data_IF_739557527680
#
_entry.id   IF_739557527680
#
_cell.length_a   1.000
_cell.length_b   1.000
_cell.length_c   1.000
_cell.angle_alpha   90.00
_cell.angle_beta   90.00
_cell.angle_gamma   90.00
#
_symmetry.space_group_name_H-M   'P 1'
#
loop_
_entity.id
_entity.type
_entity.pdbx_description
1 polymer ?
#
# COMPACT_ATOMS: atom_id res chain seq x y z
N UNK A 1 6.40 -34.06 -48.31
CA UNK A 1 5.59 -34.10 -46.89
C UNK A 1 6.40 -34.48 -45.95
N UNK A 2 7.20 -34.35 -44.96
CA UNK A 2 8.26 -34.94 -44.00
C UNK A 2 8.47 -33.98 -42.93
N UNK A 3 8.33 -34.58 -41.93
CA UNK A 3 8.70 -34.47 -40.38
C UNK A 3 8.66 -32.74 -39.94
N UNK A 4 7.64 -32.48 -39.36
CA UNK A 4 7.39 -31.86 -38.45
C UNK A 4 7.62 -32.48 -36.86
N UNK A 5 8.87 -32.79 -36.52
CA UNK A 5 9.04 -33.49 -35.14
C UNK A 5 7.67 -32.83 -34.38
N UNK A 6 7.31 -33.59 -33.07
CA UNK A 6 6.45 -31.72 -32.23
C UNK A 6 7.97 -31.76 -30.96
N UNK A 7 7.57 -30.50 -30.54
CA UNK A 7 8.53 -30.00 -29.55
C UNK A 7 8.86 -31.30 -28.37
N UNK A 8 8.01 -31.92 -28.11
CA UNK A 8 8.06 -33.04 -26.90
C UNK A 8 8.80 -34.06 -27.65
N UNK A 9 9.02 -34.62 -28.80
CA UNK A 9 9.89 -35.21 -29.45
C UNK A 9 11.44 -34.92 -29.69
N UNK A 10 11.67 -33.76 -30.01
CA UNK A 10 12.58 -33.15 -30.00
C UNK A 10 13.64 -32.88 -28.74
N UNK A 11 12.45 -32.73 -27.83
CA UNK A 11 12.93 -32.58 -26.38
C UNK A 11 13.06 -33.83 -25.49
N UNK A 12 12.33 -35.28 -25.58
CA UNK A 12 12.78 -36.37 -24.92
C UNK A 12 14.17 -36.94 -26.34
N UNK A 13 13.95 -36.23 -27.50
CA UNK A 13 15.36 -37.20 -27.89
C UNK A 13 16.85 -36.02 -27.60
N UNK A 14 16.49 -35.12 -26.89
CA UNK A 14 17.54 -34.16 -26.38
C UNK A 14 18.12 -34.40 -24.73
N UNK A 15 16.90 -34.93 -24.21
CA UNK A 15 17.10 -35.57 -23.13
C UNK A 15 18.19 -36.94 -23.54
N UNK A 16 17.19 -37.87 -24.43
CA UNK A 16 18.77 -38.77 -24.29
C UNK A 16 19.53 -38.95 -24.96
N UNK A 17 20.17 -37.93 -26.00
CA UNK A 17 21.28 -37.43 -26.14
C UNK A 17 22.51 -36.95 -25.10
N UNK A 18 21.59 -36.12 -24.52
CA UNK A 18 22.37 -35.64 -23.27
C UNK A 18 22.71 -36.79 -22.04
N UNK A 19 22.37 -37.83 -22.07
CA UNK A 19 22.23 -38.99 -21.06
C UNK A 19 23.94 -39.72 -21.98
N UNK A 20 23.66 -40.11 -23.31
CA UNK A 20 24.66 -41.03 -24.13
C UNK A 20 26.07 -40.04 -24.13
N UNK A 21 25.94 -38.58 -24.64
CA UNK A 21 26.94 -38.04 -24.34
C UNK A 21 28.23 -37.88 -23.27
N UNK A 22 28.08 -38.81 -22.17
CA UNK A 22 28.97 -38.91 -20.85
C UNK A 22 30.40 -39.70 -21.48
N UNK A 23 31.20 -39.24 -22.63
CA UNK A 23 32.11 -40.45 -22.37
C UNK A 23 33.24 -39.79 -23.83
N UNK A 24 32.56 -38.65 -24.27
CA UNK A 24 33.66 -37.71 -25.00
C UNK A 24 32.61 -37.27 -25.79
N UNK A 25 32.88 -35.68 -25.89
CA UNK A 25 33.12 -34.07 -27.02
C UNK A 25 32.38 -33.24 -26.78
N UNK A 26 33.30 -32.22 -25.78
CA UNK A 26 33.33 -30.80 -25.58
C UNK A 26 32.73 -29.84 -26.74
N UNK A 27 33.17 -30.23 -27.83
CA UNK A 27 32.89 -29.47 -29.05
C UNK A 27 31.67 -30.06 -29.46
N UNK A 28 31.20 -31.14 -29.79
CA UNK A 28 29.98 -31.47 -30.16
C UNK A 28 29.03 -31.03 -29.21
N UNK A 29 29.18 -31.10 -28.21
CA UNK A 29 28.26 -30.52 -27.26
C UNK A 29 27.59 -28.78 -27.73
N UNK A 30 28.96 -28.29 -27.30
CA UNK A 30 28.28 -26.82 -27.84
C UNK A 30 27.83 -26.60 -29.41
N UNK A 31 28.23 -27.54 -30.37
CA UNK A 31 27.40 -27.24 -31.55
C UNK A 31 26.02 -27.91 -31.78
N UNK A 32 25.91 -29.13 -30.60
CA UNK A 32 24.33 -29.25 -30.54
C UNK A 32 23.66 -27.97 -29.79
N UNK A 33 23.82 -27.29 -28.79
CA UNK A 33 22.76 -26.27 -28.11
C UNK A 33 22.97 -25.13 -28.65
N UNK A 34 24.10 -24.49 -30.06
CA UNK A 34 24.08 -24.08 -31.11
C UNK A 34 22.80 -23.99 -31.95
N UNK A 35 22.94 -25.34 -32.15
CA UNK A 35 21.99 -25.85 -33.58
C UNK A 35 20.71 -26.44 -32.63
N UNK A 36 20.58 -26.74 -31.93
CA UNK A 36 18.83 -26.81 -31.07
C UNK A 36 18.38 -25.76 -30.92
N UNK A 37 19.24 -24.80 -29.98
CA UNK A 37 19.11 -23.52 -29.78
C UNK A 37 18.45 -22.50 -31.06
N UNK A 38 18.67 -22.44 -32.21
CA UNK A 38 18.41 -21.75 -33.27
C UNK A 38 17.12 -22.28 -33.90
N UNK A 39 17.33 -23.80 -33.61
CA UNK A 39 15.56 -24.24 -34.16
C UNK A 39 14.81 -24.48 -32.65
N UNK A 40 14.92 -23.85 -31.76
CA UNK A 40 14.16 -23.44 -30.65
C UNK A 40 13.43 -21.82 -31.15
N UNK A 41 14.68 -21.15 -32.00
CA UNK A 41 14.27 -19.69 -31.96
C UNK A 41 13.02 -19.56 -33.05
N UNK A 42 13.70 -20.54 -33.96
CA UNK A 42 12.58 -20.97 -35.36
C UNK A 42 10.83 -21.29 -35.01
N UNK A 43 11.12 -21.85 -33.58
CA UNK A 43 9.97 -22.66 -33.03
C UNK A 43 9.19 -21.56 -32.32
N UNK A 44 9.54 -20.49 -31.09
CA UNK A 44 9.20 -19.34 -31.19
C UNK A 44 8.60 -17.96 -32.15
N UNK A 45 9.18 -18.19 -33.05
CA UNK A 45 8.79 -16.96 -34.61
C UNK A 45 7.34 -17.55 -35.09
N UNK A 46 7.55 -19.06 -34.74
CA UNK A 46 6.43 -20.02 -35.68
C UNK A 46 5.01 -19.88 -34.49
N UNK A 47 5.14 -20.02 -33.04
CA UNK A 47 4.31 -19.68 -31.84
C UNK A 47 3.79 -18.28 -31.76
N UNK A 48 4.63 -17.28 -31.82
CA UNK A 48 4.43 -16.16 -32.38
C UNK A 48 3.84 -15.02 -33.34
N UNK A 49 3.78 -15.95 -34.32
CA UNK A 49 2.30 -15.94 -35.61
C UNK A 49 1.22 -16.35 -34.61
N UNK A 50 1.43 -17.43 -34.16
CA UNK A 50 0.04 -17.83 -33.93
C UNK A 50 -1.10 -17.92 -32.69
N UNK A 51 -0.15 -16.75 -31.39
CA UNK A 51 -0.46 -15.83 -30.41
C UNK A 51 -0.90 -16.98 -29.53
N UNK A 52 -0.28 -18.05 -28.80
CA UNK A 52 -0.44 -18.97 -28.12
C UNK A 52 0.12 -18.52 -26.72
N UNK A 53 -0.19 -18.14 -26.11
CA UNK A 53 0.60 -17.92 -24.74
C UNK A 53 0.57 -18.77 -23.94
N UNK A 54 0.13 -19.88 -23.45
CA UNK A 54 0.15 -20.85 -23.21
C UNK A 54 0.97 -22.04 -22.72
N UNK A 55 1.57 -22.06 -24.34
CA UNK A 55 2.63 -22.93 -24.66
C UNK A 55 3.82 -22.03 -23.98
N UNK A 56 4.35 -20.35 -24.08
CA UNK A 56 5.27 -20.21 -23.60
C UNK A 56 5.59 -20.35 -22.27
N UNK A 57 4.04 -20.54 -21.78
CA UNK A 57 4.59 -20.25 -19.90
C UNK A 57 4.90 -21.98 -19.46
N UNK A 58 4.26 -22.89 -20.39
CA UNK A 58 4.43 -24.26 -20.64
C UNK A 58 6.09 -24.88 -20.97
N UNK A 59 6.21 -24.23 -21.83
CA UNK A 59 8.05 -23.66 -22.33
C UNK A 59 8.78 -23.60 -21.36
N UNK A 60 8.42 -22.16 -20.62
CA UNK A 60 9.44 -21.70 -19.47
C UNK A 60 9.73 -22.81 -18.92
N UNK A 61 8.89 -23.34 -17.64
CA UNK A 61 8.44 -24.65 -16.64
C UNK A 61 9.35 -25.79 -17.02
N UNK A 62 9.33 -26.06 -18.77
CA UNK A 62 10.44 -27.46 -18.91
C UNK A 62 11.61 -26.86 -18.94
N UNK A 63 11.83 -25.54 -19.41
CA UNK A 63 13.29 -25.45 -19.89
C UNK A 63 13.63 -25.18 -18.28
N UNK A 64 13.16 -24.88 -17.11
CA UNK A 64 13.60 -24.52 -15.91
C UNK A 64 13.73 -25.95 -15.46
N UNK A 65 13.12 -26.98 -15.98
CA UNK A 65 13.04 -28.79 -15.21
C UNK A 65 14.22 -29.37 -16.12
N UNK A 66 14.45 -28.87 -17.26
CA UNK A 66 15.66 -29.16 -17.65
C UNK A 66 16.85 -28.83 -17.16
N UNK A 67 16.65 -27.52 -16.49
CA UNK A 67 17.98 -26.90 -15.89
C UNK A 67 18.04 -27.61 -14.54
N UNK A 68 17.65 -28.04 -14.00
CA UNK A 68 17.76 -28.90 -12.55
C UNK A 68 18.22 -30.61 -12.86
N UNK A 69 18.02 -31.12 -13.64
CA UNK A 69 18.36 -32.32 -14.28
C UNK A 69 20.07 -32.22 -14.67
N UNK A 70 20.31 -31.53 -15.64
CA UNK A 70 21.52 -30.72 -15.72
C UNK A 70 22.63 -30.44 -14.62
N UNK A 71 22.01 -29.83 -13.68
CA UNK A 71 22.97 -29.65 -12.71
C UNK A 71 23.24 -30.95 -11.49
N UNK A 72 22.90 -31.66 -11.64
CA UNK A 72 22.77 -32.87 -10.59
C UNK A 72 24.07 -34.20 -11.26
N UNK A 73 24.73 -33.70 -12.49
CA UNK A 73 26.38 -34.31 -12.89
C UNK A 73 26.82 -33.05 -12.85
N UNK A 74 27.99 -33.25 -12.25
CA UNK A 74 28.80 -32.56 -10.98
C UNK A 74 30.12 -32.03 -12.09
N UNK A 75 29.83 -31.57 -13.37
CA UNK A 75 30.57 -30.94 -14.07
C UNK A 75 30.95 -29.43 -14.19
N UNK A 76 32.14 -28.14 -13.77
CA UNK A 76 32.01 -26.89 -13.88
C UNK A 76 31.72 -26.24 -15.00
N UNK A 77 32.25 -27.26 -15.90
CA UNK A 77 31.70 -26.32 -17.39
C UNK A 77 30.45 -26.54 -18.04
N UNK A 78 29.50 -26.91 -17.89
CA UNK A 78 28.06 -27.39 -18.52
C UNK A 78 27.33 -26.75 -17.03
N UNK A 79 27.73 -26.36 -15.87
CA UNK A 79 26.78 -25.40 -14.93
C UNK A 79 27.45 -24.08 -15.39
N UNK A 80 28.08 -23.53 -15.89
CA UNK A 80 28.71 -22.13 -16.31
C UNK A 80 27.59 -21.80 -17.71
N UNK A 81 27.64 -22.84 -18.81
CA UNK A 81 27.22 -22.57 -19.90
C UNK A 81 25.50 -22.64 -19.88
N UNK A 82 25.15 -23.70 -18.53
CA UNK A 82 23.86 -23.34 -18.68
C UNK A 82 23.49 -22.48 -17.84
N UNK A 83 24.17 -21.83 -17.05
CA UNK A 83 23.98 -20.05 -16.25
C UNK A 83 23.51 -19.05 -17.36
N UNK A 84 24.45 -19.47 -18.45
CA UNK A 84 24.14 -18.04 -19.64
C UNK A 84 23.19 -18.03 -20.27
N UNK A 85 22.83 -19.76 -20.44
CA UNK A 85 21.99 -20.22 -21.82
C UNK A 85 20.54 -19.90 -21.07
N UNK A 86 20.53 -19.58 -19.64
CA UNK A 86 19.67 -19.34 -18.34
C UNK A 86 19.37 -17.49 -18.72
N UNK A 87 20.58 -17.06 -18.75
CA UNK A 87 20.48 -15.84 -18.27
C UNK A 87 19.94 -15.00 -19.82
N UNK A 88 20.42 -15.70 -20.64
CA UNK A 88 20.19 -15.20 -21.82
C UNK A 88 18.62 -15.51 -22.54
N UNK A 89 18.15 -16.89 -22.12
CA UNK A 89 16.69 -17.46 -22.60
C UNK A 89 15.57 -16.48 -21.63
N UNK A 90 15.80 -16.51 -19.90
CA UNK A 90 15.43 -15.44 -19.23
C UNK A 90 14.92 -14.50 -19.57
N UNK A 91 16.23 -13.26 -20.14
CA UNK A 91 15.85 -11.95 -20.44
C UNK A 91 15.33 -11.95 -21.43
N UNK A 92 15.49 -12.86 -22.46
CA UNK A 92 14.65 -12.93 -23.94
C UNK A 92 13.44 -13.11 -23.80
N UNK A 93 13.02 -14.20 -23.19
CA UNK A 93 11.45 -14.75 -22.35
C UNK A 93 10.85 -13.62 -21.76
N UNK A 94 11.36 -12.82 -20.99
CA UNK A 94 11.09 -11.49 -19.92
C UNK A 94 10.53 -9.72 -20.65
N UNK A 95 11.79 -10.08 -22.01
CA UNK A 95 11.48 -8.95 -22.98
C UNK A 95 10.34 -9.25 -23.94
N UNK A 96 9.68 -10.52 -24.03
CA UNK A 96 8.89 -10.46 -25.00
C UNK A 96 7.00 -11.53 -24.48
N UNK A 97 7.62 -11.79 -22.65
CA UNK A 97 6.27 -11.57 -21.87
C UNK A 97 6.12 -10.16 -21.09
N UNK A 98 7.08 -9.59 -20.59
CA UNK A 98 6.29 -8.24 -19.77
C UNK A 98 6.36 -8.63 -18.77
N UNK A 99 6.42 -10.46 -18.37
CA UNK A 99 6.79 -11.00 -16.90
C UNK A 99 7.10 -9.87 -15.96
N UNK A 100 6.21 -10.08 -14.98
CA UNK A 100 6.32 -9.49 -13.74
C UNK A 100 7.39 -8.85 -13.12
N UNK A 101 7.49 -7.79 -11.97
CA UNK A 101 9.20 -7.56 -11.39
C UNK A 101 8.93 -8.74 -10.54
N UNK A 102 7.66 -9.30 -9.85
CA UNK A 102 7.85 -10.24 -8.21
C UNK A 102 8.32 -11.32 -9.40
N UNK A 103 8.39 -11.69 -10.60
CA UNK A 103 8.31 -13.04 -11.30
C UNK A 103 9.93 -13.29 -11.87
N UNK A 104 10.27 -12.10 -12.48
CA UNK A 104 11.84 -11.52 -12.55
C UNK A 104 12.59 -11.37 -10.92
N UNK A 105 12.01 -10.75 -10.33
CA UNK A 105 12.96 -11.11 -8.79
C UNK A 105 12.48 -12.60 -8.14
N UNK A 106 11.84 -13.19 -8.15
CA UNK A 106 11.91 -14.74 -7.84
C UNK A 106 12.59 -15.82 -8.55
N UNK A 107 12.51 -15.07 -10.04
CA UNK A 107 14.00 -15.93 -10.76
C UNK A 107 14.75 -15.81 -10.61
N UNK A 108 15.49 -14.39 -10.60
CA UNK A 108 16.60 -13.72 -9.87
C UNK A 108 16.90 -14.35 -8.55
N UNK A 109 16.01 -14.16 -7.20
CA UNK A 109 16.43 -15.31 -6.09
C UNK A 109 16.66 -16.49 -6.48
N UNK A 110 15.74 -17.20 -7.25
CA UNK A 110 16.39 -18.59 -7.96
C UNK A 110 17.55 -18.77 -7.92
N UNK A 111 18.20 -17.89 -8.88
CA UNK A 111 19.45 -17.52 -9.29
C UNK A 111 20.53 -17.36 -8.58
N UNK A 112 19.91 -16.49 -7.68
CA UNK A 112 21.19 -16.08 -6.85
C UNK A 112 21.49 -17.84 -5.48
N UNK A 113 19.96 -18.32 -5.32
CA UNK A 113 19.78 -19.48 -4.64
C UNK A 113 20.88 -20.77 -4.79
N UNK A 114 20.93 -20.60 -6.05
CA UNK A 114 21.71 -21.84 -7.01
C UNK A 114 22.78 -21.26 -7.11
N UNK A 115 23.38 -20.18 -7.26
CA UNK A 115 24.19 -19.52 -7.72
C UNK A 115 24.74 -18.36 -7.11
N UNK A 116 25.55 -18.44 -6.06
CA UNK A 116 25.54 -17.39 -4.92
C UNK A 116 27.24 -16.27 -5.50
N UNK A 117 28.07 -16.87 -6.35
CA UNK A 117 28.93 -15.79 -6.41
C UNK A 117 28.81 -15.08 -8.11
N UNK A 118 28.26 -16.16 -8.91
CA UNK A 118 28.33 -15.68 -10.20
C UNK A 118 27.05 -15.35 -10.79
N UNK A 119 25.73 -15.43 -9.74
CA UNK A 119 24.13 -15.03 -10.08
C UNK A 119 24.34 -13.65 -9.29
N UNK A 120 25.41 -12.89 -8.26
CA UNK A 120 25.14 -11.38 -7.92
C UNK A 120 25.76 -10.76 -9.09
N UNK A 121 26.50 -10.97 -9.62
CA UNK A 121 26.94 -10.36 -10.82
C UNK A 121 26.16 -10.12 -11.81
N UNK A 122 25.47 -11.22 -12.61
CA UNK A 122 24.67 -11.32 -13.15
C UNK A 122 23.35 -10.27 -12.56
N UNK A 123 22.92 -10.49 -11.62
CA UNK A 123 21.71 -9.90 -11.50
C UNK A 123 21.91 -8.35 -10.91
N UNK A 124 23.46 -7.89 -10.96
CA UNK A 124 23.75 -6.64 -10.91
C UNK A 124 23.68 -6.19 -12.50
N UNK A 125 24.32 -6.44 -13.34
CA UNK A 125 24.51 -6.16 -14.43
C UNK A 125 22.55 -5.85 -15.32
N UNK A 126 22.04 -7.13 -14.89
CA UNK A 126 20.31 -6.91 -15.93
C UNK A 126 19.44 -5.56 -14.91
N UNK A 127 19.88 -5.39 -13.73
CA UNK A 127 19.44 -4.04 -12.75
C UNK A 127 20.02 -3.17 -13.89
N UNK A 128 21.41 -3.03 -13.73
CA UNK A 128 21.86 -1.80 -14.01
C UNK A 128 20.98 -2.14 -15.96
N UNK A 129 20.92 -2.46 -16.41
CA UNK A 129 20.44 -2.38 -18.10
C UNK A 129 19.25 -2.12 -18.15
N UNK A 130 17.83 -2.67 -17.00
CA UNK A 130 16.75 -2.37 -16.80
C UNK A 130 16.45 -0.72 -16.40
N UNK A 131 17.60 -0.48 -15.42
CA UNK A 131 17.35 1.39 -15.51
C UNK A 131 17.61 1.83 -16.93
N UNK A 132 18.55 1.34 -17.37
CA UNK A 132 19.15 2.49 -18.52
C UNK A 132 18.01 2.42 -19.24
N UNK A 133 17.21 1.06 -19.93
CA UNK A 133 16.02 1.13 -21.08
C UNK A 133 15.09 1.64 -20.40
N UNK A 134 14.74 1.81 -19.15
CA UNK A 134 13.56 2.50 -18.76
C UNK A 134 13.84 4.03 -18.81
N UNK A 135 15.23 4.55 -18.35
CA UNK A 135 15.91 5.87 -19.23
C UNK A 135 15.53 5.71 -20.04
N UNK A 136 15.40 5.32 -21.19
CA UNK A 136 15.79 5.59 -22.72
C UNK A 136 14.16 5.64 -23.32
N UNK A 137 13.15 5.47 -22.53
CA UNK A 137 11.45 5.27 -23.18
C UNK A 137 11.32 6.71 -22.88
N UNK A 138 11.16 7.61 -24.25
CA UNK A 138 11.20 9.06 -24.24
C UNK A 138 10.13 9.80 -23.28
N UNK A 139 10.33 11.05 -22.54
CA UNK A 139 9.38 11.62 -21.38
C UNK A 139 8.34 11.89 -22.39
N UNK A 140 7.72 12.00 -23.46
CA UNK A 140 7.20 12.84 -24.11
C UNK A 140 5.49 12.06 -24.14
N UNK A 141 5.44 11.05 -23.65
CA UNK A 141 4.41 10.28 -23.74
C UNK A 141 4.10 9.79 -22.22
N UNK A 142 4.31 10.26 -21.11
CA UNK A 142 4.03 10.59 -19.73
C UNK A 142 3.51 11.83 -19.43
N UNK A 143 2.20 11.87 -18.45
CA UNK A 143 1.36 12.72 -18.24
C UNK A 143 1.75 12.83 -16.40
N UNK A 144 2.30 13.83 -15.65
CA UNK A 144 2.29 13.92 -14.67
C UNK A 144 1.35 14.81 -13.89
N UNK A 145 1.12 14.00 -12.64
CA UNK A 145 -0.18 14.76 -12.13
C UNK A 145 -0.08 14.91 -10.25
N UNK A 146 1.03 15.87 -9.86
CA UNK A 146 0.94 16.34 -8.83
C UNK A 146 -0.49 16.47 -7.90
N UNK A 147 -0.75 15.54 -6.74
CA UNK A 147 -2.37 15.99 -6.45
C UNK A 147 -2.59 17.20 -5.73
N UNK A 148 -3.48 18.05 -5.58
CA UNK A 148 -3.37 19.15 -4.65
C UNK A 148 -3.57 18.68 -3.50
N UNK A 149 -3.36 18.95 -2.17
CA UNK A 149 -3.89 18.82 -0.82
C UNK A 149 -4.74 18.45 -0.48
N UNK A 150 -5.01 17.50 -0.02
CA UNK A 150 -6.18 16.43 0.20
C UNK A 150 -6.48 15.50 0.50
N UNK A 151 -5.30 14.39 0.12
CA UNK A 151 -5.12 13.04 0.13
C UNK A 151 -4.09 12.75 1.76
N UNK A 152 -4.15 13.78 2.48
CA UNK A 152 -2.86 13.91 3.45
C UNK A 152 -3.88 13.60 4.68
N UNK A 153 -2.82 11.65 5.38
CA UNK A 153 -3.67 11.40 6.58
C UNK A 153 -3.49 12.10 7.82
N UNK A 154 -4.47 12.96 7.91
CA UNK A 154 -4.50 13.87 9.22
C UNK A 154 -6.01 14.18 9.91
N UNK A 155 -5.42 13.98 11.05
CA UNK A 155 -6.15 14.00 12.15
C UNK A 155 -6.25 14.82 13.60
N UNK A 156 -7.06 14.95 14.48
CA UNK A 156 -6.28 15.62 15.19
C UNK A 156 -7.18 14.66 17.03
N UNK A 157 -6.24 14.19 17.93
CA UNK A 157 -6.46 13.96 19.00
C UNK A 157 -6.32 14.69 19.93
N UNK A 158 -7.71 14.81 20.53
CA UNK A 158 -8.33 15.61 21.58
C UNK A 158 -8.34 14.99 22.78
N UNK A 159 -8.09 15.37 24.03
CA UNK A 159 -8.46 14.00 25.33
C UNK A 159 -8.48 15.35 26.26
N UNK A 160 -8.89 14.90 27.48
CA UNK A 160 -8.72 15.48 29.01
C UNK A 160 -8.43 14.35 29.73
N UNK A 161 -7.88 14.22 30.47
CA UNK A 161 -6.95 13.23 31.46
C UNK A 161 -7.33 13.77 32.44
N UNK A 162 -7.96 13.23 33.38
CA UNK A 162 -8.10 13.55 35.01
C UNK A 162 -7.69 11.84 35.53
N UNK A 163 -7.13 12.66 37.00
CA UNK A 163 -6.76 11.62 38.35
C UNK A 163 -5.77 12.14 38.75
N UNK A 164 -5.01 10.85 39.95
CA UNK A 164 -4.25 10.74 40.83
C UNK A 164 -3.38 10.14 39.99
N UNK A 165 -1.83 10.39 40.45
CA UNK A 165 -0.50 9.94 40.17
C UNK A 165 0.36 9.63 41.60
N UNK A 166 0.12 8.88 42.08
CA UNK A 166 0.27 8.31 43.55
C UNK A 166 1.84 8.07 43.70
N UNK A 167 2.19 7.36 42.62
CA UNK A 167 3.50 6.93 42.37
C UNK A 167 4.14 7.42 40.98
N UNK A 168 5.61 6.84 40.87
CA UNK A 168 6.25 6.99 39.55
C UNK A 168 5.85 4.99 38.91
N UNK A 169 4.76 4.57 39.11
CA UNK A 169 4.59 3.55 38.60
C UNK A 169 3.17 3.88 37.92
N UNK A 170 2.35 4.76 38.83
CA UNK A 170 1.19 4.67 38.06
C UNK A 170 0.93 5.41 36.54
N UNK A 171 0.45 5.00 35.72
CA UNK A 171 -0.14 5.33 34.78
C UNK A 171 -1.48 6.29 34.03
N UNK A 172 -1.97 7.01 33.89
CA UNK A 172 -2.62 7.97 33.20
C UNK A 172 -3.02 7.72 31.64
N UNK A 173 -4.31 6.94 31.19
CA UNK A 173 -4.24 6.29 29.84
C UNK A 173 -5.85 7.06 29.56
N UNK A 174 -5.89 7.79 28.58
CA UNK A 174 -7.11 7.80 27.94
C UNK A 174 -7.85 6.80 27.21
N UNK A 175 -8.90 7.16 26.55
CA UNK A 175 -9.99 5.68 25.99
C UNK A 175 -9.05 6.17 24.37
N UNK A 176 -9.65 4.86 23.87
CA UNK A 176 -8.84 4.34 22.45
C UNK A 176 -9.40 5.22 21.43
N UNK A 177 -9.11 5.82 20.55
CA UNK A 177 -9.50 6.78 19.75
C UNK A 177 -9.51 6.23 18.15
N UNK A 178 -9.83 5.68 17.61
CA UNK A 178 -9.57 5.58 15.94
C UNK A 178 -9.76 6.19 14.66
N UNK A 179 -8.51 6.19 14.05
CA UNK A 179 -8.44 7.04 12.68
C UNK A 179 -7.51 5.92 12.05
N UNK A 180 -7.70 5.63 10.89
CA UNK A 180 -7.29 5.34 9.63
C UNK A 180 -7.23 3.76 10.34
N UNK A 181 -7.90 3.09 11.05
CA UNK A 181 -8.30 2.06 11.12
C UNK A 181 -7.14 1.37 12.93
N UNK A 182 -5.89 2.56 12.76
CA UNK A 182 -5.25 2.86 14.24
C UNK A 182 -6.11 2.64 15.23
N UNK A 183 -5.84 2.46 16.50
CA UNK A 183 -6.26 2.80 17.59
C UNK A 183 -5.71 3.84 18.19
N UNK A 184 -5.75 5.24 18.64
CA UNK A 184 -4.76 6.18 19.07
C UNK A 184 -4.88 6.76 21.05
N UNK A 185 -3.74 6.69 21.47
CA UNK A 185 -4.41 7.05 23.08
C UNK A 185 -3.09 7.44 23.66
N UNK A 186 -3.59 9.10 24.49
CA UNK A 186 -2.30 9.46 25.08
C UNK A 186 -2.25 8.83 26.92
N UNK A 187 -1.07 8.69 26.88
CA UNK A 187 -0.79 8.09 28.06
C UNK A 187 0.03 8.95 28.85
N UNK A 188 -0.44 9.87 30.08
CA UNK A 188 0.38 10.48 31.14
C UNK A 188 1.20 9.56 32.41
N UNK A 189 2.41 9.59 32.21
CA UNK A 189 3.16 8.73 33.60
C UNK A 189 3.86 9.79 34.37
N UNK A 190 3.84 9.69 35.93
CA UNK A 190 4.98 10.18 36.39
C UNK A 190 6.52 9.67 36.13
N UNK A 191 7.37 10.13 36.33
CA UNK A 191 9.09 10.01 36.27
C UNK A 191 9.10 9.99 37.94
N UNK A 192 10.84 9.35 37.93
CA UNK A 192 11.54 9.15 39.44
C UNK A 192 11.61 10.37 39.89
N UNK A 193 11.89 11.34 38.88
CA UNK A 193 12.71 12.83 39.23
C UNK A 193 11.71 13.74 38.87
N UNK A 194 10.08 13.33 39.32
CA UNK A 194 8.99 14.05 39.36
C UNK A 194 8.04 15.13 38.33
N UNK A 195 9.02 14.37 37.11
CA UNK A 195 8.62 14.77 36.04
C UNK A 195 7.12 14.25 35.78
N UNK A 196 6.44 14.93 34.89
CA UNK A 196 5.34 14.03 33.78
C UNK A 196 5.69 14.10 32.09
N UNK A 197 5.81 12.75 31.65
CA UNK A 197 5.87 12.54 30.47
C UNK A 197 4.78 11.95 29.63
N UNK A 198 4.23 12.94 29.01
CA UNK A 198 3.05 13.19 27.94
C UNK A 198 3.30 11.99 26.49
N UNK A 199 2.55 10.87 26.83
CA UNK A 199 3.32 10.01 25.20
C UNK A 199 2.21 9.97 24.25
N UNK A 200 1.81 10.15 23.10
CA UNK A 200 0.84 9.60 22.07
C UNK A 200 1.25 8.13 21.51
N UNK A 201 0.09 7.18 22.07
CA UNK A 201 0.72 5.87 21.47
C UNK A 201 -0.35 5.64 20.46
N UNK A 202 -0.14 4.49 19.31
CA UNK A 202 -0.35 3.94 18.25
C UNK A 202 -0.67 2.45 18.61
N UNK A 203 -1.86 2.08 17.87
CA UNK A 203 -1.56 0.67 17.47
C UNK A 203 -2.16 0.05 18.21
N UNK A 204 -3.00 -1.40 17.98
CA UNK A 204 -2.72 -2.86 19.02
C UNK A 204 -1.49 -3.73 17.96
N UNK A 205 -1.00 -5.20 18.69
CA UNK A 205 -0.35 -5.66 18.07
C UNK A 205 -0.30 -6.23 16.26
N UNK A 206 -1.41 -5.92 15.55
CA UNK A 206 -1.70 -6.67 14.49
C UNK A 206 -1.52 -5.47 13.27
N UNK A 207 -1.70 -3.92 13.46
CA UNK A 207 -1.84 -3.70 12.25
C UNK A 207 -0.33 -3.00 11.68
N UNK A 208 -0.34 -2.95 10.32
CA UNK A 208 1.08 -2.60 9.89
C UNK A 208 2.38 -2.76 10.86
N UNK A 209 2.94 -3.81 11.34
CA UNK A 209 4.23 -4.15 12.12
C UNK A 209 5.13 -4.05 10.67
N UNK A 210 4.62 -4.04 9.68
CA UNK A 210 5.70 -3.66 8.54
C UNK A 210 6.45 -2.57 7.80
N UNK A 211 5.54 -1.11 8.21
CA UNK A 211 5.47 -0.10 7.86
C UNK A 211 6.45 0.70 8.63
N UNK A 212 7.15 1.34 8.07
CA UNK A 212 8.10 2.58 8.33
C UNK A 212 7.49 3.61 7.72
N UNK A 213 6.84 4.39 9.51
CA UNK A 213 5.93 5.69 9.29
C UNK A 213 6.37 7.03 9.52
N UNK A 214 6.50 7.89 8.83
CA UNK A 214 7.06 9.15 9.39
C UNK A 214 5.77 10.10 9.57
N UNK A 215 5.86 10.01 10.76
CA UNK A 215 4.55 11.04 11.69
C UNK A 215 4.92 12.37 11.78
N UNK A 216 4.74 13.67 12.08
CA UNK A 216 4.74 14.51 12.53
C UNK A 216 3.32 14.84 13.61
N UNK A 217 4.01 15.90 14.59
CA UNK A 217 2.68 15.25 15.88
C UNK A 217 3.14 16.88 16.41
N UNK A 218 2.02 18.28 16.19
CA UNK A 218 1.85 18.84 16.49
C UNK A 218 1.04 19.08 17.84
N UNK A 219 1.49 19.61 18.68
CA UNK A 219 0.57 19.64 19.88
C UNK A 219 0.31 20.89 21.20
N UNK A 220 -1.02 21.10 22.10
CA UNK A 220 -1.03 22.19 23.33
C UNK A 220 -1.90 21.22 23.94
N UNK A 221 -0.58 21.39 25.24
CA UNK A 221 -1.05 20.89 26.16
C UNK A 221 -1.57 22.22 27.50
N UNK A 222 -2.76 21.90 27.72
CA UNK A 222 -3.23 22.68 28.96
C UNK A 222 -3.74 21.90 30.41
N UNK A 223 -2.98 22.24 31.29
CA UNK A 223 -3.36 22.25 33.25
C UNK A 223 -4.14 22.84 33.44
N UNK A 224 -4.73 21.89 34.41
CA UNK A 224 -6.21 22.43 35.16
C UNK A 224 -5.40 23.56 35.67
N UNK A 225 -4.45 23.93 36.36
CA UNK A 225 -4.23 25.03 37.06
C UNK A 225 -3.83 26.46 35.80
N UNK A 226 -3.92 26.51 34.54
CA UNK A 226 -4.16 27.09 33.38
C UNK A 226 -2.50 27.31 32.53
N UNK A 227 -1.59 26.53 33.18
CA UNK A 227 -0.04 26.29 32.41
C UNK A 227 -0.35 25.91 30.86
N UNK A 228 0.16 26.45 30.13
CA UNK A 228 0.23 25.85 28.81
C UNK A 228 1.50 25.51 27.97
N UNK A 229 1.78 24.26 27.59
CA UNK A 229 2.94 24.18 26.58
C UNK A 229 2.50 23.63 25.37
N UNK A 230 3.30 24.14 24.12
CA UNK A 230 2.51 23.95 22.70
C UNK A 230 4.47 23.34 21.97
N UNK A 231 4.27 22.27 21.11
CA UNK A 231 5.60 21.98 20.51
C UNK A 231 5.20 20.82 19.26
N UNK A 232 6.37 20.28 18.56
CA UNK A 232 5.95 20.01 17.37
C UNK A 232 7.30 18.85 17.56
N UNK A 233 6.77 17.70 17.00
CA UNK A 233 7.45 16.62 16.73
C UNK A 233 7.54 15.89 15.59
N UNK A 234 8.94 15.73 14.88
CA UNK A 234 8.29 14.41 13.85
C UNK A 234 9.40 13.07 14.20
N UNK A 235 8.38 12.29 13.98
CA UNK A 235 8.81 10.72 14.50
C UNK A 235 8.86 9.67 13.16
N UNK A 236 9.90 8.83 13.29
CA UNK A 236 10.17 7.75 12.70
C UNK A 236 9.71 6.76 13.30
N UNK A 237 8.57 6.04 12.92
CA UNK A 237 8.26 4.97 14.05
C UNK A 237 9.14 3.86 12.92
N UNK A 238 9.85 3.06 13.42
CA UNK A 238 10.68 1.93 13.22
C UNK A 238 9.91 0.59 13.07
N UNK A 239 10.04 -0.38 12.12
CA UNK A 239 9.41 -1.60 12.01
C UNK A 239 9.38 -2.53 13.30
N UNK A 240 8.23 -2.88 13.31
CA UNK A 240 8.34 -3.68 14.80
C UNK A 240 8.58 -3.74 16.03
N UNK A 241 8.53 -2.18 16.23
CA UNK A 241 8.15 -1.28 17.75
C UNK A 241 7.19 -0.53 17.70
N UNK A 242 6.55 -1.16 18.82
CA UNK A 242 5.65 -0.59 19.68
C UNK A 242 5.58 1.05 19.25
N UNK A 243 4.80 1.67 18.77
CA UNK A 243 5.12 3.80 18.29
C UNK A 243 4.75 3.99 19.60
N UNK A 244 5.42 4.70 20.58
CA UNK A 244 5.60 5.42 21.86
C UNK A 244 5.70 6.87 21.59
N UNK A 245 5.54 7.60 21.23
CA UNK A 245 5.78 9.06 20.63
C UNK A 245 5.64 10.20 22.13
N UNK A 246 6.62 10.23 22.64
CA UNK A 246 7.20 10.98 24.09
C UNK A 246 6.89 12.95 23.09
N UNK A 247 5.94 13.41 23.30
CA UNK A 247 5.67 14.68 22.86
C UNK A 247 6.17 15.45 24.09
N UNK A 248 5.83 15.41 25.33
CA UNK A 248 6.21 16.76 26.15
C UNK A 248 6.39 15.93 27.63
N UNK A 249 7.52 16.58 28.22
CA UNK A 249 8.26 16.64 29.39
C UNK A 249 7.30 17.45 30.50
N UNK A 250 6.83 17.41 31.70
CA UNK A 250 6.04 18.65 32.35
C UNK A 250 6.83 18.58 33.50
N UNK A 251 6.75 19.73 34.36
CA UNK A 251 7.52 19.38 35.95
C UNK A 251 6.15 19.17 36.51
N UNK A 252 5.63 18.37 37.61
CA UNK A 252 4.68 17.76 38.32
C UNK A 252 3.94 18.91 38.61
N UNK A 253 4.64 19.89 39.39
CA UNK A 253 4.05 20.74 40.33
C UNK A 253 3.00 22.22 39.13
N UNK A 254 3.74 21.98 37.80
CA UNK A 254 2.62 22.86 36.84
C UNK A 254 1.51 22.18 36.29
N UNK A 255 1.27 20.83 36.55
CA UNK A 255 -0.22 20.03 36.32
C UNK A 255 -1.38 19.36 37.26
N UNK A 256 -0.62 19.41 38.76
CA UNK A 256 -1.88 19.46 39.38
C UNK A 256 -2.65 20.42 39.97
N UNK A 257 -3.71 20.21 40.40
CA UNK A 257 -4.94 20.93 40.78
C UNK A 257 -4.75 21.77 41.98
N UNK A 258 -4.76 23.27 42.02
CA UNK A 258 -4.46 24.34 42.93
C UNK A 258 -5.54 23.83 43.99
N UNK A 259 -7.01 23.83 43.89
CA UNK A 259 -8.05 22.80 44.53
C UNK A 259 -7.93 21.65 45.24
N UNK A 260 -6.87 21.02 44.40
CA UNK A 260 -7.05 19.94 45.29
C UNK A 260 -5.26 18.95 44.79
N UNK A 261 -4.57 18.88 45.70
CA UNK A 261 -3.32 18.69 45.34
C UNK A 261 -2.83 17.26 44.76
N UNK A 262 -3.66 16.39 45.03
CA UNK A 262 -4.12 14.89 44.89
C UNK A 262 -4.08 14.58 43.08
N UNK A 263 -4.70 15.49 42.49
CA UNK A 263 -5.79 15.42 40.99
C UNK A 263 -4.53 16.15 40.25
N UNK A 264 -4.53 15.39 39.06
CA UNK A 264 -3.99 16.48 38.01
C UNK A 264 -5.53 16.31 36.86
N UNK A 265 -5.34 17.47 36.03
CA UNK A 265 -6.11 17.41 35.51
C UNK A 265 -5.31 17.92 34.42
N UNK A 266 -5.01 17.13 32.71
CA UNK A 266 -4.53 17.86 31.50
C UNK A 266 -5.20 17.54 30.50
N UNK A 267 -5.28 18.69 29.68
CA UNK A 267 -6.00 18.31 28.25
C UNK A 267 -4.64 18.33 27.17
N UNK A 268 -4.91 17.60 26.21
CA UNK A 268 -3.99 17.33 24.77
C UNK A 268 -4.79 17.37 24.21
N UNK A 269 -4.28 18.62 23.16
CA UNK A 269 -5.15 18.41 21.78
C UNK A 269 -3.88 18.37 20.81
N UNK A 270 -3.58 17.29 20.21
CA UNK A 270 -2.72 16.80 19.33
C UNK A 270 -3.05 16.26 17.99
N UNK A 271 -2.31 17.38 16.78
CA UNK A 271 -2.60 17.39 15.45
C UNK A 271 -1.35 16.49 14.74
N UNK A 272 -1.78 15.09 14.42
CA UNK A 272 -1.11 13.88 13.98
C UNK A 272 -1.63 14.04 12.58
N UNK A 273 -0.36 13.91 11.44
CA UNK A 273 -0.02 13.84 10.13
C UNK A 273 0.88 12.93 9.45
N UNK A 274 0.33 12.00 8.91
CA UNK A 274 1.49 11.02 8.27
C UNK A 274 2.11 11.54 7.24
N UNK A 275 3.12 12.02 7.50
CA UNK A 275 4.34 12.14 5.68
C UNK A 275 4.35 11.35 5.06
N UNK A 276 5.28 10.29 5.27
CA UNK A 276 5.14 8.77 4.33
C UNK A 276 4.66 7.66 5.55
N UNK A 277 4.15 6.60 4.34
CA UNK A 277 4.36 5.20 4.96
C UNK A 277 5.11 4.40 3.66
N UNK A 278 5.88 3.95 4.47
CA UNK A 278 7.18 3.14 3.56
C UNK A 278 6.69 1.31 3.97
N UNK A 279 5.55 1.09 3.31
CA UNK A 279 4.89 -0.58 3.37
C UNK A 279 5.67 -1.40 2.34
N UNK A 280 5.95 -2.51 2.87
CA UNK A 280 6.41 -3.69 1.76
C UNK A 280 5.41 -4.08 1.10
N UNK A 281 5.38 -4.67 0.16
CA UNK A 281 4.19 -4.45 -0.44
C UNK A 281 3.37 -6.43 0.06
N UNK A 282 2.37 -6.23 1.05
CA UNK A 282 1.27 -7.02 1.21
C UNK A 282 0.58 -7.23 0.41
N UNK A 283 1.02 -7.99 -0.82
CA UNK A 283 -0.36 -8.55 -1.29
C UNK A 283 -1.90 -8.00 -1.75
N UNK A 284 -2.30 -6.86 -2.10
CA UNK A 284 -3.26 -6.85 -2.82
C UNK A 284 -3.64 -7.44 -4.19
N UNK A 285 -4.62 -7.56 -4.53
CA UNK A 285 -5.02 -7.93 -5.76
C UNK A 285 -4.61 -7.02 -7.29
N UNK A 286 -4.23 -7.78 -8.10
CA UNK A 286 -3.25 -7.57 -9.26
C UNK A 286 -3.64 -6.56 -10.12
N UNK A 287 -3.68 -5.41 -9.75
CA UNK A 287 -3.55 -4.17 -11.26
C UNK A 287 -2.47 -4.73 -11.94
N UNK A 288 -1.45 -5.73 -11.83
CA UNK A 288 -0.30 -5.98 -12.03
C UNK A 288 -0.33 -6.29 -14.06
N UNK A 289 0.60 -7.10 -14.41
CA UNK A 289 0.71 -7.50 -15.89
C UNK A 289 -0.41 -8.55 -16.45
N UNK A 290 -0.86 -9.36 -15.52
CA UNK A 290 -1.95 -10.12 -15.59
C UNK A 290 -3.61 -9.11 -16.34
N UNK A 291 -3.20 -8.24 -15.28
CA UNK A 291 -4.44 -7.72 -16.51
C UNK A 291 -4.13 -6.30 -17.64
N UNK A 292 -3.02 -6.66 -17.97
CA UNK A 292 -2.71 -5.41 -19.32
C UNK A 292 -3.49 -5.61 -20.50
N UNK A 293 -3.61 -7.27 -21.01
CA UNK A 293 -4.26 -7.69 -21.92
C UNK A 293 -5.80 -7.60 -22.19
N UNK A 294 -6.43 -6.68 -20.91
CA UNK A 294 -7.97 -6.42 -20.82
C UNK A 294 -8.45 -4.81 -20.51
N UNK A 295 -6.77 -3.36 -20.30
CA UNK A 295 -6.76 -2.36 -20.14
C UNK A 295 -6.45 -1.78 -21.68
N UNK A 296 -6.91 -0.36 -20.88
CA UNK A 296 -6.57 0.13 -22.39
C UNK A 296 -5.87 1.80 -22.00
N UNK A 297 -5.11 1.47 -20.93
CA UNK A 297 -4.51 2.55 -20.10
C UNK A 297 -3.34 2.17 -19.18
N UNK A 298 -2.74 3.27 -18.36
CA UNK A 298 -1.81 2.66 -17.57
C UNK A 298 -1.55 4.32 -16.43
N UNK A 299 -2.16 3.53 -15.18
CA UNK A 299 -1.70 4.71 -14.27
C UNK A 299 -0.58 3.83 -13.33
N UNK A 300 0.37 5.39 -13.07
CA UNK A 300 1.64 4.88 -12.38
C UNK A 300 1.41 5.65 -10.78
N UNK A 301 1.37 5.20 -9.87
CA UNK A 301 0.44 5.32 -8.99
C UNK A 301 1.74 4.71 -7.11
N UNK A 302 2.23 6.14 -6.24
CA UNK A 302 3.23 5.43 -5.40
C UNK A 302 4.11 4.57 -6.09
N UNK A 303 4.90 4.45 -7.79
CA UNK A 303 5.98 3.80 -7.85
C UNK A 303 5.14 2.59 -8.59
N UNK A 304 3.65 1.73 -8.27
CA UNK A 304 3.32 0.85 -8.84
C UNK A 304 2.73 1.25 -9.86
N UNK A 305 2.34 0.36 -10.84
CA UNK A 305 1.64 0.38 -12.19
C UNK A 305 0.00 -0.24 -12.01
N UNK A 306 -0.93 0.27 -12.14
CA UNK A 306 -2.12 0.17 -12.37
C UNK A 306 -2.62 -0.02 -13.94
N UNK A 307 -2.98 -0.93 -14.15
CA UNK A 307 -3.46 -1.57 -15.67
C UNK A 307 -4.93 -1.08 -15.63
N UNK A 308 -5.92 -0.45 -16.26
CA UNK A 308 -7.14 -0.12 -15.90
C UNK A 308 -7.81 0.46 -17.30
N UNK A 309 -9.38 0.12 -17.06
CA UNK A 309 -10.03 0.76 -18.30
C UNK A 309 -10.56 2.18 -18.16
N UNK A 310 -10.04 3.35 -19.18
CA UNK A 310 -10.11 4.50 -18.93
C UNK A 310 -11.91 4.55 -19.24
N UNK A 311 -12.30 4.24 -19.87
CA UNK A 311 -14.18 4.89 -20.52
C UNK A 311 -14.44 3.69 -19.19
N UNK A 312 -14.51 2.98 -18.30
CA UNK A 312 -15.15 2.68 -16.86
C UNK A 312 -14.82 2.95 -15.76
N UNK A 313 -13.47 3.91 -15.34
CA UNK A 313 -13.06 4.34 -14.85
C UNK A 313 -13.60 6.23 -14.80
N UNK A 314 -13.73 6.63 -16.22
CA UNK A 314 -14.55 7.86 -16.18
C UNK A 314 -16.14 7.71 -16.14
N UNK A 315 -16.41 6.44 -16.65
CA UNK A 315 -17.85 6.73 -16.46
C UNK A 315 -18.06 6.59 -14.60
N UNK A 316 -17.23 5.71 -13.74
CA UNK A 316 -17.56 5.88 -12.01
C UNK A 316 -17.04 6.54 -11.85
N UNK A 317 -16.21 7.76 -12.22
CA UNK A 317 -16.09 8.71 -11.51
C UNK A 317 -15.47 9.75 -11.95
N UNK A 318 -16.31 11.14 -11.62
CA UNK A 318 -15.93 12.39 -12.33
C UNK A 318 -14.66 12.89 -12.29
N UNK A 319 -13.72 12.80 -11.61
CA UNK A 319 -12.37 13.02 -11.70
C UNK A 319 -11.44 12.46 -12.73
N UNK A 320 -12.07 10.98 -12.84
CA UNK A 320 -11.05 10.28 -14.10
C UNK A 320 -11.89 10.37 -15.23
N UNK A 321 -12.86 11.01 -14.90
CA UNK A 321 -13.88 11.69 -16.72
C UNK A 321 -12.77 12.42 -16.93
N UNK A 322 -12.72 14.01 -16.21
CA UNK A 322 -11.88 14.44 -16.80
C UNK A 322 -10.76 14.70 -17.00
N UNK A 323 -9.50 13.57 -16.05
CA UNK A 323 -8.46 12.93 -16.47
C UNK A 323 -8.14 12.97 -17.76
N UNK A 324 -9.22 11.87 -18.10
CA UNK A 324 -8.99 11.26 -19.04
C UNK A 324 -9.57 11.79 -20.76
N UNK A 325 -10.50 13.00 -20.41
CA UNK A 325 -10.32 13.76 -21.20
C UNK A 325 -9.16 14.80 -21.24
N UNK A 326 -8.54 15.26 -20.76
CA UNK A 326 -7.57 16.07 -21.17
C UNK A 326 -6.55 15.54 -21.63
N UNK A 327 -6.31 13.79 -20.73
CA UNK A 327 -5.10 13.16 -21.58
C UNK A 327 -5.60 12.71 -23.14
N UNK A 328 -7.34 12.60 -23.48
CA UNK A 328 -7.07 12.07 -24.88
C UNK A 328 -6.92 13.43 -25.90
N UNK A 329 -6.73 14.42 -25.64
CA UNK A 329 -6.14 15.46 -26.34
C UNK A 329 -5.06 15.48 -26.80
N UNK A 330 -4.34 14.68 -26.21
CA UNK A 330 -3.24 14.32 -26.72
C UNK A 330 -2.59 12.73 -27.18
N UNK A 331 -2.58 12.31 -28.07
CA UNK A 331 -2.74 11.22 -28.28
C UNK A 331 -1.07 10.60 -28.24
N UNK A 332 -0.58 10.97 -28.09
CA UNK A 332 1.01 10.35 -26.98
C UNK A 332 0.82 9.88 -26.00
N UNK A 333 0.26 10.72 -24.98
CA UNK A 333 0.25 9.87 -23.97
C UNK A 333 -0.62 8.48 -23.72
N UNK A 334 0.53 7.98 -23.13
CA UNK A 334 0.03 6.40 -22.55
C UNK A 334 0.18 5.46 -21.60
N UNK A 335 0.52 7.01 -20.67
CA UNK A 335 0.07 6.89 -19.22
C UNK A 335 0.40 7.81 -18.03
N UNK A 336 -0.22 7.95 -16.99
CA UNK A 336 -0.16 9.05 -16.15
C UNK A 336 0.51 8.74 -14.77
N UNK A 337 1.25 9.41 -14.25
CA UNK A 337 1.95 9.19 -13.07
C UNK A 337 1.23 10.13 -11.99
N UNK A 338 0.50 9.63 -11.19
CA UNK A 338 0.22 10.31 -9.63
C UNK A 338 1.20 10.13 -8.63
N UNK A 339 1.44 11.84 -8.45
CA UNK A 339 2.44 12.03 -7.13
C UNK A 339 1.37 12.47 -5.84
N UNK A 340 1.85 11.82 -4.69
CA UNK A 340 1.31 11.96 -3.63
C UNK A 340 0.28 11.55 -3.10
N UNK A 341 -0.04 10.13 -3.47
CA UNK A 341 -1.01 8.60 -3.43
C UNK A 341 -0.08 8.29 -2.95
N UNK A 342 -0.45 7.24 -1.81
CA UNK A 342 0.23 5.75 -1.49
C UNK A 342 -0.48 4.64 -2.22
N UNK A 343 0.29 3.69 -3.03
CA UNK A 343 -0.44 3.07 -4.09
C UNK A 343 -1.58 1.80 -3.45
N UNK A 344 -1.61 1.56 -1.56
CA UNK A 344 -2.35 0.98 -1.09
C UNK A 344 -3.65 1.61 -1.06
N UNK A 345 -4.14 2.81 -0.57
CA UNK A 345 -4.72 3.48 -0.32
C UNK A 345 -5.33 3.82 -1.74
N UNK A 346 -5.06 3.95 -2.58
CA UNK A 346 -5.74 4.09 -4.04
C UNK A 346 -6.25 2.59 -4.53
N UNK A 347 -5.85 1.46 -3.85
CA UNK A 347 -5.92 0.32 -4.40
C UNK A 347 -7.06 -0.17 -3.84
N UNK A 348 -7.34 0.15 -2.53
CA UNK A 348 -8.89 0.23 -1.86
C UNK A 348 -9.59 0.81 -2.22
N UNK A 349 -9.68 2.10 -2.90
CA UNK A 349 -10.58 2.97 -3.81
C UNK A 349 -10.73 1.98 -4.63
N UNK A 350 -10.15 1.55 -5.92
CA UNK A 350 -10.41 1.21 -6.82
C UNK A 350 -11.48 -0.28 -6.77
N UNK A 351 -10.38 -1.14 -5.61
CA UNK A 351 -11.19 -2.20 -5.47
C UNK A 351 -12.85 -2.15 -4.90
N UNK A 352 -13.20 -0.68 -4.06
CA UNK A 352 -14.42 -0.55 -3.70
C UNK A 352 -15.78 -0.37 -5.37
N UNK A 353 -14.62 1.01 -6.17
CA UNK A 353 -15.18 1.53 -7.75
C UNK A 353 -15.48 0.02 -7.88
N UNK A 354 -14.63 -0.95 -8.07
CA UNK A 354 -15.19 -2.01 -9.40
C UNK A 354 -16.30 -2.94 -8.23
N UNK A 355 -16.83 -2.79 -7.22
CA UNK A 355 -17.68 -3.62 -6.38
C UNK A 355 -17.60 -4.58 -5.49
N UNK A 356 -16.02 -4.51 -5.26
CA UNK A 356 -15.40 -5.65 -3.97
C UNK A 356 -15.60 -5.16 -2.60
N UNK A 357 -16.87 -4.39 -2.35
CA UNK A 357 -16.77 -3.88 -1.10
C UNK A 357 -17.07 -4.17 0.60
N UNK A 358 -18.02 -5.52 -0.17
CA UNK A 358 -18.59 -6.45 1.24
C UNK A 358 -16.57 -6.57 2.28
N UNK A 359 -15.67 -7.05 1.28
CA UNK A 359 -14.33 -7.53 1.70
C UNK A 359 -13.47 -6.51 2.01
N UNK A 360 -13.65 -5.14 1.54
CA UNK A 360 -12.74 -3.63 1.66
C UNK A 360 -13.18 -3.35 2.61
N UNK A 361 -14.46 -2.83 2.53
CA UNK A 361 -14.74 -1.82 3.38
C UNK A 361 -15.85 -2.44 5.12
N UNK A 362 -13.97 -2.02 5.96
CA UNK A 362 -14.33 -2.66 7.12
C UNK A 362 -13.70 -1.07 8.33
N UNK A 363 -13.99 -1.41 9.99
CA UNK A 363 -13.47 -0.30 10.54
C UNK A 363 -12.13 -0.23 10.16
N UNK A 364 -11.39 -0.69 9.62
CA UNK A 364 -9.91 -0.51 9.56
C UNK A 364 -9.62 0.43 8.04
N UNK A 365 -10.43 0.18 6.79
CA UNK A 365 -10.21 0.70 5.97
C UNK A 365 -11.32 1.60 5.47
N UNK A 366 -12.82 2.02 6.27
CA UNK A 366 -13.73 2.89 5.90
C UNK A 366 -12.84 4.32 5.74
N UNK A 367 -12.54 4.45 6.87
CA UNK A 367 -11.84 6.28 6.24
C UNK A 367 -10.86 6.39 5.26
N UNK A 368 -10.16 5.17 5.19
CA UNK A 368 -9.29 5.57 3.88
C UNK A 368 -9.75 5.49 2.53
N UNK A 369 -10.50 4.76 2.75
CA UNK A 369 -11.49 4.76 1.55
C UNK A 369 -12.47 6.05 1.23
N UNK A 370 -12.90 6.30 2.17
CA UNK A 370 -13.34 7.78 2.43
C UNK A 370 -12.68 9.04 1.70
N UNK A 371 -11.44 9.56 2.06
CA UNK A 371 -10.44 10.34 2.37
C UNK A 371 -10.03 10.28 0.66
N UNK A 372 -10.06 8.57 0.22
CA UNK A 372 -9.71 8.52 -1.40
C UNK A 372 -10.89 9.52 -2.12
N UNK A 373 -12.10 9.07 -1.90
CA UNK A 373 -12.75 8.98 -2.54
C UNK A 373 -13.58 10.96 -2.37
N UNK A 374 -12.78 11.55 -1.83
CA UNK A 374 -13.00 13.39 -1.42
C UNK A 374 -11.99 13.83 -2.77
N UNK A 375 -11.81 12.83 -3.15
CA UNK A 375 -10.92 13.70 -4.27
C UNK A 375 -11.41 12.67 -5.90
N UNK A 376 -11.35 11.31 -5.77
CA UNK A 376 -11.32 10.72 -7.09
C UNK A 376 -12.74 10.81 -7.06
N UNK A 377 -13.54 11.15 -6.13
CA UNK A 377 -15.16 11.51 -6.41
C UNK A 377 -16.30 9.95 -7.31
N UNK A 378 -15.36 8.97 -6.49
CA UNK A 378 -16.17 7.64 -7.12
C UNK A 378 -17.94 7.62 -6.77
N UNK A 379 -18.86 7.34 -7.53
CA UNK A 379 -19.94 7.29 -7.74
C UNK A 379 -21.01 6.77 -6.73
N UNK A 380 -20.27 5.54 -6.20
CA UNK A 380 -21.04 4.69 -5.36
C UNK A 380 -20.18 4.44 -4.24
N UNK A 381 -18.79 4.48 -3.74
CA UNK A 381 -17.87 4.45 -3.20
C UNK A 381 -18.46 5.22 -1.32
N UNK A 382 -18.94 6.52 -1.68
CA UNK A 382 -19.53 6.98 -0.32
C UNK A 382 -21.07 6.20 0.04
N UNK A 383 -21.85 6.21 -0.65
CA UNK A 383 -23.07 4.72 -0.37
C UNK A 383 -22.19 4.11 -0.14
N UNK A 384 -21.42 3.08 -0.19
CA UNK A 384 -21.34 1.88 0.27
C UNK A 384 -20.53 1.89 1.54
N UNK A 385 -19.39 3.17 1.65
CA UNK A 385 -19.31 3.64 3.32
C UNK A 385 -20.37 4.03 4.09
N UNK A 386 -21.09 4.94 3.75
CA UNK A 386 -22.33 5.06 4.49
C UNK A 386 -23.23 3.56 4.94
N UNK A 387 -23.42 2.82 3.89
CA UNK A 387 -24.12 1.37 4.00
C UNK A 387 -23.25 0.68 5.70
N UNK A 388 -21.83 0.48 5.04
CA UNK A 388 -21.18 0.33 6.07
C UNK A 388 -21.63 1.16 7.93
N UNK A 389 -21.41 2.44 7.96
CA UNK A 389 -21.36 3.12 8.69
C UNK A 389 -22.33 3.05 9.70
N UNK A 390 -23.73 3.25 8.61
CA UNK A 390 -24.79 2.80 9.65
C UNK A 390 -25.25 1.94 10.36
N UNK A 391 -24.36 0.63 9.77
CA UNK A 391 -24.24 -0.42 10.35
C UNK A 391 -23.22 -0.99 11.36
N UNK A 392 -22.08 -0.19 11.32
CA UNK A 392 -21.20 -0.23 12.33
C UNK A 392 -21.23 -0.10 13.95
N UNK A 393 -21.80 -1.19 14.72
CA UNK A 393 -21.82 -0.90 15.74
C UNK A 393 -20.93 -0.98 16.76
N UNK A 394 -19.50 -0.85 16.73
CA UNK A 394 -18.30 -1.25 17.29
C UNK A 394 -18.11 0.37 16.95
N UNK A 395 -18.39 1.17 16.24
CA UNK A 395 -17.53 2.67 16.09
C UNK A 395 -18.92 3.47 16.96
N UNK A 396 -18.10 4.62 17.49
CA UNK A 396 -18.78 5.27 18.30
C UNK A 396 -19.52 6.37 17.37
N UNK A 397 -20.54 7.11 18.52
CA UNK A 397 -21.64 7.87 17.56
C UNK A 397 -20.52 8.74 17.14
N UNK A 398 -19.67 9.62 17.91
CA UNK A 398 -19.10 10.53 17.45
C UNK A 398 -18.16 10.70 16.75
N UNK A 399 -17.18 9.47 16.33
CA UNK A 399 -16.98 8.86 15.32
C UNK A 399 -17.63 9.38 13.72
N UNK A 400 -18.96 9.00 13.74
CA UNK A 400 -19.74 8.24 12.94
C UNK A 400 -20.03 9.86 12.36
N UNK A 401 -20.23 10.75 13.57
CA UNK A 401 -20.53 11.82 12.74
C UNK A 401 -19.60 12.69 12.33
N UNK A 402 -18.28 12.54 13.18
CA UNK A 402 -16.87 13.42 12.70
C UNK A 402 -16.45 12.75 11.28
N UNK A 403 -16.76 11.51 10.71
CA UNK A 403 -16.62 11.36 9.78
C UNK A 403 -17.78 11.80 8.66
N UNK A 404 -19.05 12.03 8.80
CA UNK A 404 -20.30 11.88 8.29
C UNK A 404 -19.60 13.59 8.03
N UNK A 405 -19.26 14.27 8.69
CA UNK A 405 -18.91 16.20 8.89
C UNK A 405 -17.88 16.06 7.94
N UNK A 406 -17.00 15.35 8.04
CA UNK A 406 -15.82 15.39 7.23
C UNK A 406 -15.93 14.89 5.64
N UNK A 407 -16.52 14.33 5.99
CA UNK A 407 -16.69 13.21 4.31
C UNK A 407 -18.25 13.71 3.76
N UNK A 408 -19.26 14.98 4.07
CA UNK A 408 -20.13 15.04 3.57
C UNK A 408 -21.43 14.26 3.48
N UNK A 409 -21.41 12.98 4.15
CA UNK A 409 -22.06 11.47 4.05
C UNK A 409 -23.12 11.97 5.05
N UNK A 410 -24.53 12.49 4.34
CA UNK A 410 -25.89 12.95 5.20
C UNK A 410 -26.69 11.67 5.36
N UNK A 411 -26.64 10.78 4.81
CA UNK A 411 -27.33 9.78 4.86
C UNK A 411 -26.76 9.45 6.51
N UNK A 412 -25.70 8.98 6.95
CA UNK A 412 -25.50 8.57 8.16
C UNK A 412 -25.22 9.73 8.93
N UNK A 413 -25.25 11.17 8.80
CA UNK A 413 -25.37 12.38 9.71
C UNK A 413 -27.26 11.94 10.09
N UNK A 414 -28.00 12.25 9.33
CA UNK A 414 -29.01 11.79 9.52
C UNK A 414 -29.41 10.46 10.41
N UNK A 415 -29.04 9.41 10.40
CA UNK A 415 -29.03 8.42 10.92
C UNK A 415 -28.44 8.57 12.65
N UNK A 416 -27.47 8.98 12.38
CA UNK A 416 -26.81 8.97 13.99
C UNK A 416 -27.57 10.43 14.72
N UNK A 417 -28.28 11.42 13.91
CA UNK A 417 -29.18 12.26 14.65
C UNK A 417 -30.36 11.99 15.06
N UNK A 418 -31.15 10.92 14.34
CA UNK A 418 -32.23 10.20 14.66
C UNK A 418 -31.98 9.40 16.20
N UNK A 419 -31.15 8.62 16.19
CA UNK A 419 -30.92 7.88 17.11
C UNK A 419 -30.16 8.77 18.98
N UNK A 420 -30.42 9.63 18.51
CA UNK A 420 -29.47 10.63 20.01
C UNK A 420 -30.99 11.31 20.57
N UNK A 421 -31.39 10.70 21.74
CA UNK A 421 -32.31 10.68 22.72
C UNK A 421 -32.55 11.38 23.94
N UNK A 422 -31.32 12.64 24.10
CA UNK A 422 -30.82 13.24 24.88
C UNK A 422 -29.79 14.31 24.57
N UNK A 423 -30.00 15.86 25.37
CA UNK A 423 -29.39 16.86 25.55
C UNK A 423 -28.27 16.46 25.39
N UNK A 424 -27.56 15.98 26.63
CA UNK A 424 -26.22 15.68 27.21
C UNK A 424 -25.27 15.38 25.99
N UNK A 425 -25.68 14.09 25.04
CA UNK A 425 -25.28 13.35 24.31
C UNK A 425 -24.77 14.69 22.99
N UNK A 426 -25.84 15.53 22.84
CA UNK A 426 -24.98 16.53 22.26
C UNK A 426 -24.16 17.80 22.19
N UNK A 427 -24.20 17.75 23.70
CA UNK A 427 -23.42 18.77 24.37
C UNK A 427 -22.04 18.10 24.45
N UNK A 428 -21.58 16.49 24.82
CA UNK A 428 -20.74 16.18 24.27
C UNK A 428 -20.63 15.96 22.94
N UNK A 429 -21.23 15.80 21.79
CA UNK A 429 -21.02 15.92 20.58
C UNK A 429 -20.14 17.06 19.88
N UNK A 430 -21.00 18.63 20.39
CA UNK A 430 -20.88 19.70 19.72
C UNK A 430 -18.95 20.29 20.69
N UNK A 431 -18.91 19.48 21.72
CA UNK A 431 -17.13 19.67 22.28
C UNK A 431 -16.34 19.43 20.73
N UNK A 432 -17.28 18.51 19.89
CA UNK A 432 -15.49 18.31 18.90
C UNK A 432 -15.72 19.72 17.77
N UNK A 433 -14.43 20.34 18.08
CA UNK A 433 -14.53 21.32 17.25
C UNK A 433 -13.96 20.57 15.50
N UNK A 434 -13.74 19.75 15.27
CA UNK A 434 -13.85 18.89 14.08
C UNK A 434 -14.98 19.02 12.88
N UNK A 435 -15.87 19.22 13.53
CA UNK A 435 -17.45 19.49 13.21
C UNK A 435 -17.40 20.64 12.22
N UNK A 436 -17.85 20.32 11.06
CA UNK A 436 -17.89 21.39 10.19
C UNK A 436 -19.39 22.58 10.56
N UNK A 437 -19.44 23.90 10.17
CA UNK A 437 -20.77 24.47 10.90
C UNK A 437 -21.83 23.89 10.41
N UNK A 438 -21.89 22.93 8.85
CA UNK A 438 -23.62 22.50 8.72
C UNK A 438 -23.95 21.72 9.71
N UNK A 439 -22.92 20.15 10.44
CA UNK A 439 -23.16 19.88 10.81
C UNK A 439 -23.10 20.25 12.76
N UNK A 440 -22.30 20.86 12.90
CA UNK A 440 -22.79 21.68 14.75
C UNK A 440 -24.01 22.59 14.49
N UNK A 441 -24.76 23.20 13.29
CA UNK A 441 -26.09 23.76 13.30
C UNK A 441 -27.04 22.57 13.00
N UNK A 442 -27.17 21.51 12.23
CA UNK A 442 -27.90 20.31 12.58
C UNK A 442 -27.88 19.90 13.88
N UNK A 443 -26.37 19.82 14.90
CA UNK A 443 -26.79 19.30 16.10
C UNK A 443 -27.41 20.21 16.94
N UNK A 444 -27.73 21.25 16.74
CA UNK A 444 -28.00 22.95 17.76
C UNK A 444 -29.84 22.54 17.30
N UNK A 445 -30.45 22.30 16.25
CA UNK A 445 -31.65 22.17 15.28
C UNK A 445 -32.02 20.91 16.21
N UNK A 446 -31.42 19.74 16.55
CA UNK A 446 -31.73 18.58 17.24
C UNK A 446 -31.91 19.01 18.64
N UNK A 447 -31.26 19.57 19.19
CA UNK A 447 -31.07 20.04 20.48
C UNK A 447 -32.18 20.78 20.74
N UNK A 448 -32.42 21.88 19.95
CA UNK A 448 -34.12 22.46 19.80
C UNK A 448 -35.17 21.63 20.13
N UNK A 449 -35.04 20.37 19.56
CA UNK A 449 -36.33 19.67 19.49
C UNK A 449 -36.67 18.68 21.08
N UNK A 450 -35.71 18.92 22.08
CA UNK A 450 -35.80 18.10 23.44
C UNK A 450 -36.15 19.31 24.05
#
# INVERSE_FOLDING_TARGET
>A
MSEEESFEELFEKFKADVKESNSKHEETMKQMFEEKGKKISEMIETAEKRNSFEFLEHSFVNIVHVQSVAVENEDDLSKKQCLEVTRVTSFWIWRQLELCEEEFIRTAHYVDACYPKEGKKAMKEMMEQHEKEMANTKPSNIMEIEQEKGLEKVFRLKTTIEGGLTNCYAKLVSKDVYHFGIPWKCQIRRTKEDQLNVTVKWGPKFSSLNAEDEIEIKYELKTGNGFTKQGEHFFVKERNKSAKFQIATLPLSEAVMVDNPGLLKLSINALVTFKRSVEENDVFFQFGATKRKFSDFLLLVGGQKFYVLKKYLAMQSSYFQKLFNVASQKPEITQIVLHGVEAKDFQLFLDVLQGKYYEIVHYGTVEIILLMNSVYNGKHVAERCEEFLMKANLMTMEKKIALASRYNLKNVLINCLSEITNADQIQELLNNEDLDMSTRQALLEKASSF
#
